data_IF_696056413685
#
_entry.id   IF_696056413685
#
_cell.length_a   1.000
_cell.length_b   1.000
_cell.length_c   1.000
_cell.angle_alpha   90.00
_cell.angle_beta   90.00
_cell.angle_gamma   90.00
#
_symmetry.space_group_name_H-M   'P 1'
#
loop_
_entity.id
_entity.type
_entity.pdbx_description
1 polymer ?
#
# COMPACT_ATOMS: atom_id res chain seq x y z
N UNK A 1 20.13 -59.06 -10.02
CA UNK A 1 18.72 -59.13 -9.77
C UNK A 1 18.53 -58.21 -9.17
N UNK A 2 17.98 -56.49 -9.78
CA UNK A 2 16.78 -55.54 -9.33
C UNK A 2 15.49 -55.66 -9.77
N UNK A 3 14.75 -56.32 -8.98
CA UNK A 3 13.52 -55.87 -8.98
C UNK A 3 12.79 -54.19 -8.78
N UNK A 4 12.66 -53.65 -9.87
CA UNK A 4 11.60 -52.69 -9.92
C UNK A 4 10.35 -52.75 -9.36
N UNK A 5 9.49 -52.30 -8.42
CA UNK A 5 8.36 -51.85 -7.98
C UNK A 5 7.15 -51.58 -9.15
N UNK A 6 5.98 -52.33 -9.74
CA UNK A 6 5.18 -52.37 -10.38
C UNK A 6 4.31 -51.12 -10.31
N UNK A 7 4.73 -50.64 -11.62
CA UNK A 7 4.08 -49.15 -11.68
C UNK A 7 2.79 -48.72 -11.07
N UNK A 8 1.97 -49.75 -11.23
CA UNK A 8 0.44 -49.46 -10.91
C UNK A 8 0.56 -48.73 -9.94
N UNK A 9 1.38 -49.56 -8.28
CA UNK A 9 1.16 -49.11 -6.88
C UNK A 9 1.46 -47.46 -7.00
N UNK A 10 2.48 -47.03 -7.66
CA UNK A 10 2.40 -45.18 -7.61
C UNK A 10 1.68 -44.50 -8.15
N UNK A 11 0.76 -45.23 -8.88
CA UNK A 11 -0.54 -44.10 -9.28
C UNK A 11 -1.53 -44.21 -8.43
N UNK A 12 -1.51 -45.11 -7.59
CA UNK A 12 -2.74 -45.68 -6.37
C UNK A 12 -2.33 -44.60 -5.30
N UNK A 13 -1.23 -44.48 -4.90
CA UNK A 13 -0.58 -43.41 -3.91
C UNK A 13 -0.95 -42.04 -4.30
N UNK A 14 -0.75 -41.94 -5.49
CA UNK A 14 -0.98 -40.47 -5.81
C UNK A 14 -2.75 -40.05 -5.96
N UNK A 15 -2.81 -40.81 -6.54
CA UNK A 15 -4.78 -40.80 -6.62
C UNK A 15 -5.61 -40.61 -4.81
N UNK A 16 -4.55 -41.64 -4.35
CA UNK A 16 -5.23 -41.67 -2.30
C UNK A 16 -4.80 -40.17 -2.26
N UNK A 17 -3.27 -39.44 -2.48
CA UNK A 17 -3.20 -38.68 -1.71
C UNK A 17 -4.34 -37.01 -2.45
N UNK A 18 -4.47 -37.21 -3.90
CA UNK A 18 -5.10 -36.05 -4.04
C UNK A 18 -6.45 -36.36 -3.60
N UNK A 19 -6.98 -37.44 -3.55
CA UNK A 19 -8.25 -37.72 -2.80
C UNK A 19 -8.52 -36.96 -1.45
N UNK A 20 -7.38 -37.67 -0.64
CA UNK A 20 -7.16 -36.83 1.00
C UNK A 20 -6.68 -35.75 1.01
N UNK A 21 -6.26 -35.31 -0.33
CA UNK A 21 -6.04 -33.38 -0.11
C UNK A 21 -7.22 -32.92 -0.33
N UNK A 22 -7.85 -33.51 -1.18
CA UNK A 22 -9.58 -32.60 -1.46
C UNK A 22 -10.62 -33.08 -0.69
N UNK A 23 -10.62 -34.11 0.18
CA UNK A 23 -11.18 -33.69 1.28
C UNK A 23 -10.99 -33.59 2.56
N UNK A 24 -9.76 -33.22 2.64
CA UNK A 24 -9.25 -32.58 3.41
C UNK A 24 -9.35 -31.01 3.45
N UNK A 25 -9.20 -30.30 2.20
CA UNK A 25 -9.24 -28.83 1.56
C UNK A 25 -11.10 -28.87 1.45
N UNK A 26 -12.30 -29.98 1.65
CA UNK A 26 -13.62 -29.81 1.41
C UNK A 26 -13.81 -29.22 2.94
N UNK A 27 -13.57 -30.23 3.73
CA UNK A 27 -13.24 -30.47 5.53
C UNK A 27 -13.28 -28.92 5.56
N UNK A 28 -11.83 -28.55 5.31
CA UNK A 28 -11.33 -27.38 5.91
C UNK A 28 -12.41 -26.18 5.30
N UNK A 29 -12.69 -26.48 4.23
CA UNK A 29 -13.10 -25.17 3.35
C UNK A 29 -14.86 -25.06 3.56
N UNK A 30 -14.86 -24.94 4.60
CA UNK A 30 -15.93 -24.43 5.36
C UNK A 30 -16.03 -23.09 5.26
N UNK A 31 -17.32 -22.56 4.58
CA UNK A 31 -17.63 -21.19 3.98
C UNK A 31 -17.98 -20.25 4.88
N UNK A 32 -17.24 -20.59 5.90
CA UNK A 32 -16.62 -19.38 7.57
C UNK A 32 -16.24 -18.02 6.87
N UNK A 33 -15.21 -17.99 5.48
CA UNK A 33 -14.76 -16.80 5.44
C UNK A 33 -15.53 -16.01 4.20
N UNK A 34 -16.59 -16.83 3.00
CA UNK A 34 -16.30 -16.28 1.45
C UNK A 34 -18.04 -15.91 1.59
N UNK A 35 -18.64 -16.46 2.63
CA UNK A 35 -20.18 -15.77 2.66
C UNK A 35 -20.20 -14.29 3.29
N UNK A 36 -19.45 -13.67 3.72
CA UNK A 36 -19.44 -12.02 3.88
C UNK A 36 -18.68 -11.38 3.77
N UNK A 37 -17.82 -11.88 2.61
CA UNK A 37 -16.77 -11.08 2.10
C UNK A 37 -17.93 -10.05 1.22
N UNK A 38 -18.79 -9.09 1.20
CA UNK A 38 -19.40 -7.86 0.70
C UNK A 38 -19.11 -7.24 1.68
N UNK A 39 -19.04 -6.89 3.31
CA UNK A 39 -18.62 -5.61 3.52
C UNK A 39 -17.70 -5.14 3.43
N UNK A 40 -17.37 -4.04 3.12
CA UNK A 40 -16.19 -3.79 2.76
C UNK A 40 -16.10 -2.86 4.35
N UNK A 41 -14.90 -3.49 5.08
CA UNK A 41 -14.80 -2.71 6.27
C UNK A 41 -13.43 -1.11 5.89
N UNK A 42 -13.56 -0.36 6.99
CA UNK A 42 -12.36 0.99 7.03
C UNK A 42 -11.29 0.16 7.86
N UNK A 43 -10.30 0.58 7.13
CA UNK A 43 -8.84 0.54 7.44
C UNK A 43 -8.64 1.62 8.64
N UNK A 44 -9.37 0.89 9.92
CA UNK A 44 -8.82 1.99 11.03
C UNK A 44 -8.61 1.01 12.51
N UNK A 45 -7.81 1.64 13.32
CA UNK A 45 -7.44 1.05 14.87
C UNK A 45 -8.70 0.15 14.91
N UNK A 46 -9.82 0.89 15.53
CA UNK A 46 -11.01 0.64 16.02
C UNK A 46 -11.60 -0.42 15.49
N UNK A 47 -11.30 -0.58 14.07
CA UNK A 47 -12.35 -1.60 13.40
C UNK A 47 -10.83 -2.76 13.46
N UNK A 48 -9.72 -2.65 13.63
CA UNK A 48 -8.91 -4.31 13.68
C UNK A 48 -9.02 -4.52 15.08
N UNK A 49 -9.28 -3.53 15.82
CA UNK A 49 -9.80 -4.09 17.61
C UNK A 49 -10.34 -4.74 17.31
N UNK A 50 -11.92 -4.37 16.86
CA UNK A 50 -13.07 -5.07 16.51
C UNK A 50 -13.05 -6.63 15.62
N UNK A 51 -12.34 -6.68 15.14
CA UNK A 51 -11.94 -7.71 14.21
C UNK A 51 -11.07 -8.91 14.72
N UNK A 52 -10.37 -8.77 16.12
CA UNK A 52 -10.20 -9.36 16.88
C UNK A 52 -10.78 -10.35 17.69
N UNK A 53 -11.22 -9.91 18.32
CA UNK A 53 -12.35 -10.94 18.59
C UNK A 53 -13.28 -11.29 17.90
N UNK A 54 -13.95 -10.84 16.68
CA UNK A 54 -14.82 -11.18 15.78
C UNK A 54 -14.98 -12.78 15.35
N UNK A 55 -16.00 -13.06 14.52
CA UNK A 55 -16.46 -14.30 13.96
C UNK A 55 -15.59 -14.64 12.68
N UNK A 56 -14.87 -15.19 12.18
CA UNK A 56 -13.96 -15.43 10.95
C UNK A 56 -12.51 -15.85 10.92
N UNK A 57 -11.98 -16.13 10.10
CA UNK A 57 -10.55 -16.71 10.07
C UNK A 57 -9.76 -15.23 9.74
N UNK A 58 -8.81 -15.45 10.77
CA UNK A 58 -7.80 -14.32 10.61
C UNK A 58 -7.19 -13.75 9.16
N UNK A 59 -7.02 -14.76 8.44
CA UNK A 59 -6.59 -14.48 6.70
C UNK A 59 -7.71 -13.99 6.07
N UNK A 60 -9.24 -14.06 6.85
CA UNK A 60 -10.38 -13.22 6.10
C UNK A 60 -10.26 -12.15 6.41
N UNK A 61 -10.19 -11.58 7.83
CA UNK A 61 -10.24 -10.41 8.37
C UNK A 61 -8.91 -9.52 7.79
N UNK A 62 -7.64 -10.17 7.32
CA UNK A 62 -6.61 -9.50 7.16
C UNK A 62 -6.87 -9.19 5.61
N UNK A 63 -7.42 -9.95 4.72
CA UNK A 63 -8.10 -9.85 3.61
C UNK A 63 -8.91 -8.49 2.94
N UNK A 64 -10.27 -8.66 4.39
CA UNK A 64 -11.12 -7.92 4.43
C UNK A 64 -10.67 -6.64 4.29
N UNK A 65 -9.60 -6.39 5.38
CA UNK A 65 -8.86 -4.84 5.45
C UNK A 65 -8.16 -4.11 4.65
N UNK A 66 -7.02 -4.87 4.25
CA UNK A 66 -6.11 -4.39 2.81
C UNK A 66 -7.36 -4.35 1.73
N UNK A 67 -8.78 -4.67 1.76
CA UNK A 67 -9.84 -4.68 0.40
C UNK A 67 -10.08 -3.10 1.00
N UNK A 68 -10.83 -2.66 2.34
CA UNK A 68 -10.93 -1.80 2.59
C UNK A 68 -10.06 -0.54 2.58
N UNK A 69 -8.71 -0.99 2.90
CA UNK A 69 -7.73 0.71 2.15
C UNK A 69 -7.55 0.75 0.46
N UNK A 70 -7.47 -0.54 -0.11
CA UNK A 70 -7.47 -0.17 -1.45
C UNK A 70 -9.14 0.30 -1.87
N UNK A 71 -10.19 0.43 -1.29
CA UNK A 71 -11.40 1.23 -1.66
C UNK A 71 -11.42 2.47 -1.50
N UNK A 72 -10.88 2.81 0.30
CA UNK A 72 -10.82 4.17 0.17
C UNK A 72 -9.55 4.61 -0.28
N UNK A 73 -8.94 4.16 -1.01
CA UNK A 73 -7.44 5.18 -1.69
C UNK A 73 -8.76 5.25 -3.11
N UNK A 74 -9.26 4.85 -3.59
CA UNK A 74 -10.10 4.60 -5.00
C UNK A 74 -10.93 5.86 -4.33
N UNK A 75 -12.09 5.58 -3.46
CA UNK A 75 -13.10 6.44 -3.68
C UNK A 75 -12.87 8.21 -3.11
N UNK A 76 -11.46 7.89 -2.13
CA UNK A 76 -11.00 9.39 -1.77
C UNK A 76 -9.39 9.86 -2.77
N UNK A 77 -9.20 9.94 -3.75
CA UNK A 77 -8.11 9.74 -4.70
C UNK A 77 -7.28 11.34 -4.68
N UNK A 78 -8.16 12.16 -3.53
CA UNK A 78 -7.21 13.54 -3.28
C UNK A 78 -5.82 13.18 -2.43
N UNK A 79 -6.54 11.70 -1.16
CA UNK A 79 -5.71 10.97 -0.29
C UNK A 79 -4.55 9.81 -0.56
N UNK A 80 -4.77 9.67 -2.14
CA UNK A 80 -4.14 8.75 -2.62
C UNK A 80 -2.73 9.11 -2.14
N UNK A 81 -1.76 9.94 -2.68
CA UNK A 81 -0.86 10.31 -2.79
C UNK A 81 -0.31 10.11 -0.66
N UNK A 82 -0.92 10.34 0.25
CA UNK A 82 -0.97 9.98 0.94
C UNK A 82 -0.78 8.51 1.92
N UNK A 83 -1.99 7.86 1.14
CA UNK A 83 -2.17 6.59 1.59
C UNK A 83 -1.62 5.57 0.85
N UNK A 84 -0.80 5.84 -0.52
CA UNK A 84 -0.91 4.86 -1.72
C UNK A 84 0.74 3.69 -0.62
N UNK A 85 1.84 4.62 -0.16
CA UNK A 85 2.70 3.82 0.79
C UNK A 85 2.22 2.97 1.36
N UNK A 86 1.07 3.43 2.32
CA UNK A 86 0.16 2.62 3.09
C UNK A 86 -0.21 1.40 2.70
N UNK A 87 -0.90 1.72 1.73
CA UNK A 87 -1.36 0.33 0.50
C UNK A 87 0.00 -0.45 0.51
N UNK A 88 0.63 -0.20 -0.40
CA UNK A 88 1.45 -0.89 -1.40
C UNK A 88 3.09 -2.18 -0.07
N UNK A 89 2.52 -1.53 1.67
CA UNK A 89 3.09 -2.44 2.45
C UNK A 89 1.71 -3.27 3.22
N UNK A 90 0.70 -2.81 3.20
CA UNK A 90 -0.16 -3.26 3.46
C UNK A 90 -0.61 -4.48 2.92
N UNK A 91 -0.64 -4.63 0.97
CA UNK A 91 -0.30 -5.73 0.50
C UNK A 91 0.66 -6.47 0.13
N UNK A 92 2.11 -6.31 1.02
CA UNK A 92 2.79 -7.06 1.06
C UNK A 92 2.68 -8.15 2.30
N UNK A 93 1.92 -7.46 3.45
CA UNK A 93 1.57 -8.02 4.93
C UNK A 93 0.31 -8.98 4.11
N UNK A 94 -0.35 -9.10 3.20
CA UNK A 94 -1.57 -10.17 2.93
C UNK A 94 -0.42 -11.04 1.69
N UNK A 95 1.07 -10.84 0.90
CA UNK A 95 1.59 -11.70 0.36
C UNK A 95 2.03 -12.05 1.01
N UNK A 96 2.72 -12.02 1.85
CA UNK A 96 3.22 -12.66 3.29
C UNK A 96 2.48 -13.84 4.38
N UNK A 97 1.09 -13.32 4.23
CA UNK A 97 0.26 -14.55 4.72
C UNK A 97 -0.11 -15.51 3.43
N UNK A 98 -0.33 -14.95 2.49
CA UNK A 98 -0.87 -16.05 1.23
C UNK A 98 0.53 -17.06 0.88
N UNK A 99 1.32 -16.51 1.38
CA UNK A 99 2.79 -17.46 1.07
C UNK A 99 3.12 -17.74 2.75
N UNK A 100 2.22 -18.03 3.76
CA UNK A 100 2.97 -18.41 4.77
C UNK A 100 4.00 -18.05 5.82
N UNK A 101 4.60 -17.05 5.58
CA UNK A 101 5.53 -16.86 5.39
C UNK A 101 5.03 -15.78 7.25
N UNK A 102 4.30 -15.44 7.16
CA UNK A 102 3.65 -15.12 8.63
C UNK A 102 2.27 -15.57 9.06
N UNK A 103 1.71 -15.63 10.34
CA UNK A 103 0.42 -16.11 10.57
C UNK A 103 -0.70 -14.76 10.88
N UNK A 104 -1.99 -15.26 10.55
CA UNK A 104 -3.35 -13.82 9.90
C UNK A 104 -3.02 -13.03 11.92
N UNK A 105 -2.84 -13.92 13.18
CA UNK A 105 -2.68 -13.05 13.89
C UNK A 105 -1.47 -11.96 14.07
N UNK A 106 -0.59 -12.44 13.93
CA UNK A 106 0.89 -11.49 13.47
C UNK A 106 0.70 -10.56 12.32
N UNK A 107 -0.17 -11.18 10.86
CA UNK A 107 -0.54 -9.83 9.99
C UNK A 107 -1.44 -9.14 10.70
N UNK A 108 -2.38 -9.16 11.32
CA UNK A 108 -3.27 -8.21 12.33
C UNK A 108 -2.63 -7.04 13.00
N UNK A 109 -1.40 -7.65 13.77
CA UNK A 109 -0.85 -6.47 14.22
C UNK A 109 -0.07 -6.16 13.65
N UNK A 110 0.69 -6.45 12.57
CA UNK A 110 1.21 -5.64 11.45
C UNK A 110 0.41 -4.28 10.67
N UNK A 111 -1.07 -4.68 10.38
CA UNK A 111 -1.98 -3.49 10.03
C UNK A 111 -2.51 -3.10 11.31
N UNK A 112 -2.66 -3.12 12.33
CA UNK A 112 -2.62 -2.71 13.63
C UNK A 112 -1.79 -0.96 13.86
N UNK A 113 -0.63 -1.58 13.60
CA UNK A 113 0.44 -1.01 13.33
C UNK A 113 0.64 0.18 12.13
N UNK A 114 0.51 -0.22 10.84
CA UNK A 114 -0.20 0.73 9.39
C UNK A 114 -1.29 1.35 10.07
N UNK A 115 -2.72 0.91 10.84
CA UNK A 115 -3.62 1.92 10.99
C UNK A 115 -3.36 3.06 11.87
N UNK A 116 -2.34 2.66 12.82
CA UNK A 116 -2.01 3.84 13.61
C UNK A 116 -0.92 5.08 12.60
N UNK A 117 -0.36 4.53 12.11
CA UNK A 117 0.44 5.32 11.29
C UNK A 117 -0.16 6.00 10.13
N UNK A 118 -0.88 5.40 9.67
CA UNK A 118 -2.31 5.90 8.62
C UNK A 118 -3.10 7.25 9.37
N UNK A 119 -3.68 7.09 10.76
CA UNK A 119 -4.24 7.95 11.42
C UNK A 119 -3.35 9.45 11.87
N UNK A 120 -2.05 8.82 12.02
CA UNK A 120 -1.37 10.57 12.35
C UNK A 120 -0.67 10.63 11.19
N UNK A 121 -0.52 9.86 10.15
CA UNK A 121 -0.43 10.53 8.47
C UNK A 121 -1.84 11.27 8.13
N UNK A 122 -2.82 11.11 8.39
CA UNK A 122 -3.80 12.10 7.71
C UNK A 122 -4.21 12.91 8.86
N UNK A 123 -4.21 13.28 10.29
CA UNK A 123 -4.19 13.85 11.03
C UNK A 123 -2.73 15.04 10.55
N UNK A 124 -1.46 14.73 10.78
CA UNK A 124 -0.63 15.34 10.03
C UNK A 124 -0.69 16.05 9.04
N UNK A 125 -1.47 15.69 7.87
CA UNK A 125 -1.57 16.31 6.44
C UNK A 125 -3.32 17.46 7.01
N UNK A 126 -3.86 17.20 7.98
CA UNK A 126 -4.89 18.88 8.10
C UNK A 126 -4.36 19.10 8.80
N UNK A 127 -3.05 18.94 9.95
CA UNK A 127 -2.55 20.14 10.67
C UNK A 127 -1.52 21.17 9.70
N UNK A 128 -1.15 20.36 8.58
CA UNK A 128 -0.44 20.90 7.43
C UNK A 128 -0.69 22.06 7.54
N UNK A 129 -2.04 22.24 6.67
CA UNK A 129 -2.65 23.20 5.54
C UNK A 129 -2.46 23.21 4.49
N UNK A 130 -1.59 22.06 4.40
CA UNK A 130 -1.31 21.58 2.74
C UNK A 130 -2.37 21.06 2.31
N UNK A 131 -2.50 20.86 0.54
CA UNK A 131 -3.05 19.94 0.00
C UNK A 131 -2.59 18.46 0.06
N UNK A 132 -3.68 18.17 -0.24
CA UNK A 132 -3.52 16.11 0.03
C UNK A 132 -2.40 15.67 -0.65
N UNK A 133 -2.04 16.16 -1.86
CA UNK A 133 -1.03 16.24 -3.10
C UNK A 133 0.31 16.65 -2.56
N UNK A 134 -0.13 17.95 -2.00
CA UNK A 134 1.79 18.85 -1.46
C UNK A 134 2.19 17.79 -0.41
N UNK A 135 1.46 17.05 0.30
CA UNK A 135 1.48 16.83 1.84
C UNK A 135 2.14 15.12 1.69
N UNK A 136 1.76 14.60 0.34
CA UNK A 136 1.73 13.34 -0.17
C UNK A 136 3.76 13.80 -0.34
N UNK A 137 4.09 14.41 -0.95
CA UNK A 137 5.04 14.67 -1.56
C UNK A 137 5.90 14.98 -0.30
N UNK A 138 5.65 15.33 0.78
CA UNK A 138 6.30 15.87 2.44
C UNK A 138 6.49 14.73 2.71
N UNK A 139 5.38 13.88 2.56
CA UNK A 139 5.18 12.13 3.77
C UNK A 139 6.73 11.27 3.00
N UNK A 140 6.67 11.40 1.50
CA UNK A 140 7.39 10.47 0.82
C UNK A 140 9.02 11.40 0.76
N UNK A 141 9.34 12.67 0.74
CA UNK A 141 10.51 12.94 0.69
C UNK A 141 11.15 13.44 2.50
N UNK A 142 10.06 13.53 3.54
CA UNK A 142 10.55 13.57 4.88
C UNK A 142 11.73 12.73 5.42
N UNK A 143 11.84 11.23 4.95
CA UNK A 143 13.49 11.11 5.51
C UNK A 143 14.11 10.54 4.46
N UNK A 144 14.21 11.56 3.09
CA UNK A 144 14.92 11.31 1.93
C UNK A 144 16.46 11.51 2.39
N UNK A 145 17.64 10.91 2.42
CA UNK A 145 18.71 11.29 3.21
C UNK A 145 19.66 12.55 2.12
N UNK A 146 19.33 12.02 0.68
CA UNK A 146 19.75 13.35 0.30
C UNK A 146 19.37 14.79 -0.01
N UNK A 147 18.01 14.92 0.10
CA UNK A 147 17.09 16.38 0.89
C UNK A 147 18.23 16.66 2.33
N UNK A 148 18.20 15.95 3.09
CA UNK A 148 18.66 15.78 4.56
C UNK A 148 20.69 16.73 4.14
N UNK A 149 21.05 15.73 3.61
CA UNK A 149 22.51 15.67 3.52
C UNK A 149 22.78 17.11 2.88
N UNK A 150 22.05 17.74 1.93
CA UNK A 150 21.64 19.17 1.21
C UNK A 150 20.94 20.05 2.12
N UNK A 151 20.66 19.54 3.30
CA UNK A 151 19.95 20.77 4.09
C UNK A 151 18.70 21.17 3.27
N UNK A 152 18.02 20.54 2.49
CA UNK A 152 16.79 21.31 2.03
C UNK A 152 15.46 20.46 2.74
N UNK A 153 14.87 21.11 3.26
CA UNK A 153 13.20 21.29 3.84
C UNK A 153 12.78 20.77 3.04
N UNK A 154 12.12 19.29 3.08
CA UNK A 154 11.33 18.37 2.64
C UNK A 154 9.45 19.02 2.53
N UNK A 155 9.77 19.98 3.75
CA UNK A 155 8.23 20.63 3.93
C UNK A 155 8.12 22.00 2.71
N UNK A 156 9.40 22.34 2.88
CA UNK A 156 9.74 23.87 1.60
C UNK A 156 9.58 23.23 0.50
N UNK A 157 9.73 21.83 0.23
CA UNK A 157 9.68 21.55 -0.92
C UNK A 157 8.36 21.19 -1.26
N UNK A 158 7.32 20.91 -0.29
CA UNK A 158 5.70 20.11 -0.54
C UNK A 158 5.32 21.41 -0.76
N UNK A 159 5.74 22.97 0.07
CA UNK A 159 4.73 24.15 0.19
C UNK A 159 5.49 24.70 -1.46
N UNK A 160 6.44 24.71 -1.65
CA UNK A 160 6.71 24.79 -3.51
C UNK A 160 5.65 24.17 -3.99
N UNK A 161 5.58 22.51 -4.05
CA UNK A 161 4.94 21.78 -4.68
C UNK A 161 3.22 22.47 -4.67
N UNK A 162 2.81 22.90 -3.86
CA UNK A 162 1.38 23.88 -3.11
C UNK A 162 0.89 24.59 -3.96
N UNK A 163 2.45 25.51 -3.78
CA UNK A 163 2.56 27.27 -5.06
C UNK A 163 2.45 26.32 -6.15
N UNK A 164 2.90 25.63 -6.81
CA UNK A 164 3.25 25.37 -7.73
C UNK A 164 1.55 24.68 -8.66
N UNK A 165 1.30 23.82 -8.42
CA UNK A 165 -0.26 23.01 -8.11
C UNK A 165 -0.88 24.34 -8.67
N UNK A 166 -1.44 25.53 -7.39
CA UNK A 166 -1.90 26.77 -7.68
C UNK A 166 -1.74 27.15 -9.01
N UNK A 167 -0.76 27.22 -9.42
CA UNK A 167 -0.26 27.70 -11.01
C UNK A 167 -0.99 26.61 -12.06
N UNK A 168 -0.82 25.72 -11.56
CA UNK A 168 -1.24 24.34 -12.90
C UNK A 168 -2.19 23.90 -12.39
N UNK A 169 -3.76 24.13 -12.61
CA UNK A 169 -4.42 23.28 -11.83
C UNK A 169 -5.15 22.12 -12.83
N UNK A 170 -4.83 21.80 -13.80
CA UNK A 170 -4.93 20.96 -15.34
C UNK A 170 -3.46 20.52 -15.10
N UNK A 171 -2.75 20.25 -14.21
CA UNK A 171 -1.47 19.44 -14.35
C UNK A 171 -1.44 17.83 -14.44
N UNK A 172 -2.29 17.34 -14.27
CA UNK A 172 -3.37 15.93 -14.19
C UNK A 172 -3.35 15.67 -16.06
N UNK A 173 -3.95 16.79 -16.50
CA UNK A 173 -4.62 16.60 -18.07
C UNK A 173 -4.12 17.02 -19.16
N UNK A 174 -3.03 18.20 -18.75
CA UNK A 174 -2.45 18.78 -19.86
C UNK A 174 -0.95 18.59 -19.52
N UNK A 175 -0.46 18.09 -20.94
CA UNK A 175 0.62 17.74 -21.19
C UNK A 175 2.28 19.24 -21.09
N UNK A 176 1.62 20.30 -21.31
CA UNK A 176 1.87 21.28 -21.30
C UNK A 176 1.89 21.88 -20.25
N UNK A 177 1.09 21.96 -19.00
CA UNK A 177 1.21 22.14 -17.56
C UNK A 177 2.20 20.83 -16.75
N UNK A 178 1.99 20.00 -17.73
CA UNK A 178 2.83 19.03 -16.94
C UNK A 178 4.36 19.36 -17.10
N UNK A 179 4.86 19.86 -18.35
CA UNK A 179 6.37 19.84 -18.53
C UNK A 179 6.71 21.40 -17.77
N UNK A 180 5.82 22.13 -17.74
CA UNK A 180 5.88 23.59 -16.97
C UNK A 180 6.22 23.53 -15.48
N UNK A 181 5.11 22.47 -14.63
CA UNK A 181 5.14 22.32 -13.31
C UNK A 181 6.43 21.68 -13.46
N UNK A 182 7.00 20.24 -13.92
CA UNK A 182 8.25 20.23 -13.65
C UNK A 182 9.44 20.61 -13.65
N UNK A 183 9.50 21.46 -14.53
CA UNK A 183 10.85 22.75 -14.88
C UNK A 183 10.81 23.19 -13.26
N UNK A 184 9.63 23.86 -13.00
CA UNK A 184 9.29 24.38 -11.74
C UNK A 184 10.33 24.05 -10.73
N UNK A 185 9.91 22.34 -10.15
CA UNK A 185 10.17 21.53 -9.06
C UNK A 185 12.25 21.77 -9.26
N UNK A 186 12.80 21.84 -10.34
CA UNK A 186 14.22 22.00 -10.68
C UNK A 186 14.82 23.16 -9.66
N UNK A 187 14.24 24.00 -9.39
CA UNK A 187 14.50 25.58 -8.64
C UNK A 187 14.53 25.42 -7.01
N UNK A 188 13.84 24.93 -6.58
CA UNK A 188 13.97 24.60 -5.17
C UNK A 188 15.28 23.69 -4.52
N UNK A 189 15.45 22.63 -5.89
CA UNK A 189 16.91 21.53 -5.74
C UNK A 189 17.84 21.66 -6.08
N UNK A 190 18.36 23.02 -6.64
CA UNK A 190 19.71 23.22 -6.82
C UNK A 190 20.66 22.91 -6.49
N UNK A 191 21.06 23.35 -5.01
CA UNK A 191 21.79 22.12 -3.70
C UNK A 191 22.10 21.02 -3.96
N UNK A 192 21.29 19.93 -4.91
CA UNK A 192 21.19 18.56 -5.05
C UNK A 192 22.23 18.56 -6.21
N UNK A 193 23.07 17.35 -6.31
CA UNK A 193 23.50 16.81 -7.49
C UNK A 193 22.59 16.37 -8.12
N UNK A 194 22.97 16.85 -10.12
CA UNK A 194 22.19 16.65 -11.10
C UNK A 194 21.23 15.26 -11.18
N UNK A 195 22.06 14.81 -10.63
CA UNK A 195 21.10 12.80 -10.30
C UNK A 195 20.01 12.98 -9.41
N UNK A 196 20.50 13.11 -8.19
CA UNK A 196 19.73 13.57 -7.13
C UNK A 196 18.87 14.60 -7.00
N UNK A 197 18.91 15.50 -8.02
CA UNK A 197 17.52 16.49 -8.22
C UNK A 197 16.79 15.67 -9.40
N UNK A 198 17.57 15.03 -10.30
CA UNK A 198 16.60 14.52 -11.41
C UNK A 198 15.69 13.25 -10.64
N UNK A 199 16.18 12.31 -10.03
CA UNK A 199 15.67 11.45 -9.15
C UNK A 199 14.52 12.01 -8.34
N UNK A 200 14.62 13.03 -7.31
CA UNK A 200 13.66 14.01 -6.26
C UNK A 200 12.43 14.22 -7.61
N UNK A 201 12.71 15.15 -8.20
CA UNK A 201 11.95 15.64 -9.46
C UNK A 201 10.51 14.83 -10.24
N UNK A 202 11.36 13.58 -10.77
CA UNK A 202 11.03 12.39 -11.20
C UNK A 202 9.47 11.79 -9.93
N UNK A 203 10.52 11.57 -9.08
CA UNK A 203 9.43 11.22 -8.13
C UNK A 203 8.66 11.83 -7.18
N UNK A 204 8.70 12.95 -6.96
CA UNK A 204 7.95 14.53 -6.55
C UNK A 204 6.54 14.37 -8.22
N UNK A 205 6.70 14.02 -9.64
CA UNK A 205 6.34 14.49 -10.65
C UNK A 205 5.27 12.94 -10.64
N UNK A 206 5.88 11.64 -10.47
CA UNK A 206 5.11 10.20 -10.16
C UNK A 206 4.11 10.81 -9.34
N UNK A 207 4.50 11.12 -7.68
CA UNK A 207 3.38 11.12 -6.70
C UNK A 207 2.43 11.85 -7.14
N UNK A 208 2.68 13.45 -8.01
CA UNK A 208 1.30 14.04 -8.26
C UNK A 208 0.97 14.00 -9.75
N UNK A 209 1.34 13.10 -10.30
CA UNK A 209 0.89 12.84 -11.40
C UNK A 209 -0.03 11.06 -11.27
N UNK A 210 0.48 10.42 -10.63
CA UNK A 210 0.08 8.83 -10.36
C UNK A 210 -1.50 9.44 -10.40
N UNK A 211 -1.78 8.36 -11.30
CA UNK A 211 -2.90 8.58 -12.28
C UNK A 211 -4.22 7.79 -11.14
N UNK A 212 -5.67 8.80 -11.86
CA UNK A 212 -6.72 8.54 -10.68
C UNK A 212 -7.37 6.89 -11.33
#
# INVERSE_FOLDING_TARGET
MTTSPPSSARVGYVAELAYKTRRLVEENATQDGLGRLTKTVTFDVKTLESLRGGPGSDAGKVFNLVRGLRKEIKDEADRAPVLQPLKDRAERILKDLENCKTTGLAAMDLLAALATEKDAAVKAAKDSGLSARAFGVYWTLKDDKALESAGISARDLAQAVETALACFPNVTANADEQRRFRATLYRPLLALSLEERARVVDLVVEQVLAET
#
